data_IF_660698795279
#
_entry.id   IF_660698795279
#
_cell.length_a   1.000
_cell.length_b   1.000
_cell.length_c   1.000
_cell.angle_alpha   90.00
_cell.angle_beta   90.00
_cell.angle_gamma   90.00
#
_symmetry.space_group_name_H-M   'P 1'
#
loop_
_entity.id
_entity.type
_entity.pdbx_description
1 polymer ?
#
# COMPACT_ATOMS: atom_id res chain seq x y z
N UNK A 1 13.78 -14.79 -15.02
CA UNK A 1 14.14 -13.39 -14.68
C UNK A 1 12.71 -12.70 -15.00
N UNK A 2 12.08 -12.88 -15.32
CA UNK A 2 10.75 -11.93 -15.70
C UNK A 2 9.71 -11.96 -13.85
N UNK A 3 9.27 -13.27 -13.75
CA UNK A 3 8.58 -13.41 -12.44
C UNK A 3 9.68 -13.10 -11.52
N UNK A 4 10.60 -13.15 -11.20
CA UNK A 4 11.37 -12.31 -10.04
C UNK A 4 11.66 -11.29 -9.65
N UNK A 5 11.22 -10.58 -11.30
CA UNK A 5 10.83 -8.90 -11.69
C UNK A 5 9.58 -8.61 -10.51
N UNK A 6 8.38 -9.97 -11.61
CA UNK A 6 6.89 -9.40 -10.69
C UNK A 6 7.02 -9.36 -9.37
N UNK A 7 7.61 -10.62 -8.71
CA UNK A 7 8.23 -10.73 -7.35
C UNK A 7 8.40 -9.12 -6.78
N UNK A 8 9.81 -8.86 -6.96
CA UNK A 8 10.05 -7.78 -6.72
C UNK A 8 8.86 -6.85 -6.83
N UNK A 9 8.24 -5.95 -8.10
CA UNK A 9 7.29 -5.46 -8.15
C UNK A 9 6.45 -5.86 -7.28
N UNK A 10 5.85 -7.07 -6.46
CA UNK A 10 5.12 -6.90 -5.51
C UNK A 10 5.46 -7.01 -3.93
N UNK A 11 6.54 -6.84 -3.86
CA UNK A 11 7.06 -6.93 -3.12
C UNK A 11 7.24 -5.31 -2.25
N UNK A 12 7.71 -4.81 -3.56
CA UNK A 12 7.93 -2.86 -3.57
C UNK A 12 6.05 -2.56 -2.96
N UNK A 13 5.53 -3.12 -3.69
CA UNK A 13 3.83 -2.79 -3.59
C UNK A 13 3.33 -3.00 -2.17
N UNK A 14 3.62 -4.36 -1.67
CA UNK A 14 3.18 -4.52 -0.29
C UNK A 14 4.29 -3.49 0.73
N UNK A 15 5.56 -3.35 0.67
CA UNK A 15 6.17 -2.11 1.09
C UNK A 15 5.08 -0.79 1.01
N UNK A 16 4.78 -0.47 0.00
CA UNK A 16 4.36 1.02 -0.27
C UNK A 16 2.67 0.48 0.16
N UNK A 17 2.22 -0.17 0.35
CA UNK A 17 0.52 -0.34 1.65
C UNK A 17 1.06 -0.20 2.56
N UNK A 18 2.54 -0.64 3.28
CA UNK A 18 2.77 -0.91 4.68
C UNK A 18 2.83 0.70 5.10
N UNK A 19 3.91 1.38 4.11
CA UNK A 19 4.36 2.63 4.05
C UNK A 19 3.38 4.24 4.33
N UNK A 20 2.16 3.65 3.20
CA UNK A 20 0.74 4.29 3.64
C UNK A 20 0.26 3.81 4.93
N UNK A 21 -0.02 2.72 5.23
CA UNK A 21 -0.58 2.53 6.72
C UNK A 21 0.43 3.23 8.18
N UNK A 22 1.45 2.79 8.02
CA UNK A 22 2.42 3.45 8.88
C UNK A 22 2.92 4.51 8.81
N UNK A 23 3.56 4.77 8.17
CA UNK A 23 4.42 5.59 7.18
C UNK A 23 4.39 7.15 8.57
N UNK A 24 3.13 7.42 8.70
CA UNK A 24 2.95 8.47 9.70
C UNK A 24 4.15 8.43 11.03
N UNK A 25 4.05 7.42 11.52
CA UNK A 25 5.06 7.01 12.27
C UNK A 25 6.32 7.10 12.69
N UNK A 26 6.89 7.13 11.44
CA UNK A 26 8.23 7.02 10.81
C UNK A 26 8.62 8.65 11.23
N UNK A 27 7.63 9.88 11.48
CA UNK A 27 7.77 11.13 11.64
C UNK A 27 8.62 11.13 12.37
N UNK A 28 8.30 10.35 13.86
CA UNK A 28 8.98 10.42 15.00
C UNK A 28 10.85 10.14 14.85
N UNK A 29 11.35 9.38 14.08
CA UNK A 29 12.62 9.12 13.40
C UNK A 29 13.25 9.75 12.98
N UNK A 30 12.30 10.63 11.54
CA UNK A 30 12.97 11.15 10.86
C UNK A 30 11.67 12.01 10.55
N UNK A 31 11.95 13.42 11.01
CA UNK A 31 10.97 14.30 10.79
C UNK A 31 10.47 14.66 8.86
N UNK A 32 11.06 15.01 7.92
CA UNK A 32 11.59 14.73 6.97
C UNK A 32 10.64 14.10 5.90
N UNK A 33 10.57 12.94 6.90
CA UNK A 33 9.27 11.67 5.98
C UNK A 33 8.08 12.06 5.57
N UNK A 34 7.68 13.24 6.31
CA UNK A 34 6.13 13.66 6.08
C UNK A 34 5.92 14.28 4.48
N UNK A 35 7.04 14.52 4.25
CA UNK A 35 6.95 15.16 2.59
C UNK A 35 6.83 13.69 1.71
N UNK A 36 7.22 12.39 2.07
CA UNK A 36 6.74 12.13 1.07
C UNK A 36 5.21 10.84 1.58
N UNK A 37 5.41 10.54 2.46
CA UNK A 37 4.39 10.15 3.33
C UNK A 37 2.60 10.77 2.86
N UNK A 38 3.17 12.04 2.79
CA UNK A 38 1.84 12.95 3.20
C UNK A 38 1.18 12.62 1.42
N UNK A 39 2.01 12.77 -0.04
CA UNK A 39 1.80 12.56 -1.16
C UNK A 39 1.39 10.81 -1.25
N UNK A 40 1.96 10.10 -0.75
CA UNK A 40 1.66 8.52 -0.61
C UNK A 40 0.65 8.12 0.00
N UNK A 41 0.58 8.79 1.09
CA UNK A 41 -0.81 8.51 1.59
C UNK A 41 -2.43 8.60 1.12
N UNK A 42 -2.51 10.16 0.38
CA UNK A 42 -3.37 10.67 -0.55
C UNK A 42 -3.75 9.91 -1.93
N UNK A 43 -2.80 9.18 -2.54
CA UNK A 43 -2.91 8.23 -3.50
C UNK A 43 -3.15 7.24 -2.94
N UNK A 44 -3.00 6.76 -1.62
CA UNK A 44 -3.64 5.10 -1.33
C UNK A 44 -5.18 5.19 -1.20
N UNK A 45 -5.57 6.52 -0.53
CA UNK A 45 -6.56 6.81 -0.21
C UNK A 45 -7.68 7.25 -1.52
N UNK A 46 -6.74 7.68 -2.31
CA UNK A 46 -7.16 8.09 -3.69
C UNK A 46 -7.76 6.45 -4.48
N UNK A 47 -7.00 5.44 -4.34
CA UNK A 47 -6.97 4.57 -4.85
C UNK A 47 -8.44 3.88 -3.95
N UNK A 48 -8.39 3.50 -3.02
CA UNK A 48 -9.43 3.19 -2.33
C UNK A 48 -10.62 3.31 -2.16
N UNK A 49 -10.49 4.94 -2.16
CA UNK A 49 -12.00 5.57 -2.53
C UNK A 49 -12.46 5.50 -3.92
N UNK A 50 -11.81 5.13 -5.00
CA UNK A 50 -12.13 5.31 -6.33
C UNK A 50 -12.60 4.06 -7.36
N UNK A 51 -11.95 3.24 -6.23
CA UNK A 51 -12.01 1.42 -6.83
C UNK A 51 -10.51 1.29 -8.11
N UNK A 52 -10.01 2.29 -7.87
CA UNK A 52 -8.71 2.22 -9.36
C UNK A 52 -7.45 1.42 -9.00
N UNK A 53 -7.09 0.96 -9.93
CA UNK A 53 -6.03 0.01 -10.36
C UNK A 53 -4.66 1.04 -9.47
N UNK A 54 -4.03 0.34 -8.68
CA UNK A 54 -2.78 0.69 -8.62
C UNK A 54 -1.44 0.71 -9.36
N UNK A 55 -0.71 2.00 -10.27
CA UNK A 55 0.04 1.55 -10.86
C UNK A 55 1.25 0.75 -11.17
N UNK A 56 1.24 0.18 -9.73
CA UNK A 56 2.24 -0.93 -9.30
C UNK A 56 1.64 -2.35 -10.33
N UNK A 57 0.55 -2.63 -9.97
CA UNK A 57 -0.38 -3.60 -10.12
C UNK A 57 -0.17 -3.80 -11.90
N UNK A 58 0.01 -2.89 -12.66
CA UNK A 58 -0.01 -2.51 -14.10
C UNK A 58 1.60 -3.79 -14.23
N UNK A 59 2.76 -3.13 -13.63
CA UNK A 59 3.83 -3.55 -13.69
C UNK A 59 4.03 -4.72 -13.43
N UNK A 60 3.48 -5.31 -12.47
CA UNK A 60 3.28 -6.61 -11.75
C UNK A 60 3.10 -7.58 -12.59
N UNK A 61 1.79 -7.29 -13.61
CA UNK A 61 0.96 -7.93 -14.53
C UNK A 61 1.79 -7.96 -15.94
N UNK A 62 2.64 -6.53 -16.27
CA UNK A 62 3.21 -6.69 -17.40
C UNK A 62 5.00 -8.00 -16.92
N UNK A 63 5.40 -8.25 -15.64
CA UNK A 63 6.22 -8.44 -15.68
C UNK A 63 5.58 -10.46 -15.80
N UNK A 64 4.74 -10.33 -15.11
CA UNK A 64 4.21 -12.18 -15.31
C UNK A 64 3.87 -12.00 -16.99
N UNK A 65 2.98 -11.29 -17.32
CA UNK A 65 3.03 -11.32 -18.78
C UNK A 65 3.84 -11.97 -19.77
N UNK A 66 5.26 -10.98 -19.56
CA UNK A 66 6.62 -11.58 -20.68
C UNK A 66 7.24 -12.83 -20.03
N UNK A 67 6.70 -13.35 -18.57
CA UNK A 67 7.26 -14.58 -18.23
C UNK A 67 6.42 -15.15 -18.44
N UNK A 68 5.02 -15.36 -19.13
CA UNK A 68 4.45 -16.11 -19.74
C UNK A 68 3.24 -16.87 -18.12
N UNK A 69 3.26 -16.25 -17.37
CA UNK A 69 2.73 -16.81 -16.37
C UNK A 69 1.36 -15.58 -16.30
N UNK A 70 0.07 -17.02 -15.20
CA UNK A 70 -0.96 -16.13 -15.24
C UNK A 70 -1.22 -15.71 -13.70
N UNK A 71 -0.22 -16.21 -13.22
CA UNK A 71 0.13 -16.23 -11.60
C UNK A 71 1.42 -16.69 -10.94
N UNK A 72 1.78 -16.07 -9.86
CA UNK A 72 3.08 -16.09 -9.49
C UNK A 72 3.22 -17.68 -9.25
N UNK A 73 4.49 -18.48 -9.93
CA UNK A 73 4.39 -19.44 -9.55
C UNK A 73 4.84 -20.69 -8.01
N UNK A 74 5.07 -19.35 -7.16
CA UNK A 74 5.79 -19.63 -5.81
C UNK A 74 4.21 -19.42 -5.16
N UNK A 75 4.17 -20.71 -4.17
CA UNK A 75 3.24 -20.96 -3.25
C UNK A 75 3.44 -20.36 -2.19
N UNK A 76 4.42 -19.30 -1.75
CA UNK A 76 4.35 -18.81 -0.48
C UNK A 76 3.64 -17.38 -1.13
N UNK A 77 3.82 -16.88 -2.01
CA UNK A 77 3.59 -15.98 -2.76
C UNK A 77 2.05 -15.66 -2.52
N UNK A 78 1.64 -16.64 -3.41
CA UNK A 78 0.19 -17.06 -3.76
C UNK A 78 -0.28 -17.11 -2.77
N UNK A 79 -0.36 -17.95 -1.76
CA UNK A 79 -1.02 -17.93 -0.64
C UNK A 79 -1.26 -17.31 0.07
N UNK A 80 0.10 -16.26 0.50
CA UNK A 80 0.15 -15.53 1.48
C UNK A 80 0.71 -13.79 1.31
N UNK A 81 0.93 -13.58 0.38
CA UNK A 81 0.77 -12.11 0.13
C UNK A 81 -0.04 -11.92 -0.77
N UNK A 82 -0.35 -12.63 -2.21
CA UNK A 82 -0.96 -11.95 -3.29
C UNK A 82 -2.77 -11.91 -2.41
N UNK A 83 -3.06 -12.35 -1.42
CA UNK A 83 -4.45 -12.34 -0.47
C UNK A 83 -4.70 -11.34 0.07
N UNK A 84 -3.29 -10.59 0.84
CA UNK A 84 -2.78 -9.26 1.87
C UNK A 84 -3.20 -8.27 0.58
N UNK A 85 -2.84 -8.34 -0.92
CA UNK A 85 -2.70 -6.78 -1.84
C UNK A 85 -4.21 -6.98 -2.43
N UNK A 86 -4.21 -8.22 -2.88
CA UNK A 86 -5.64 -8.43 -3.89
C UNK A 86 -6.39 -9.61 -3.22
N UNK A 87 -7.23 -9.19 -2.26
CA UNK A 87 -8.23 -10.06 -1.28
C UNK A 87 -9.32 -10.45 -2.20
N UNK A 88 -9.73 -11.24 -2.33
CA UNK A 88 -10.71 -12.41 -3.65
C UNK A 88 -11.88 -12.02 -3.24
N UNK A 89 -12.41 -11.24 -2.19
CA UNK A 89 -13.79 -10.85 -1.71
C UNK A 89 -13.77 -9.21 -1.78
N UNK A 90 -13.13 -8.34 -2.29
CA UNK A 90 -13.11 -6.82 -2.26
C UNK A 90 -14.32 -6.57 -2.77
N UNK A 91 -15.58 -6.47 -1.59
CA UNK A 91 -16.59 -5.98 -2.16
C UNK A 91 -16.60 -4.47 -1.83
N UNK A 92 -17.42 -3.30 -2.07
CA UNK A 92 -17.43 -1.96 -2.17
C UNK A 92 -17.26 -1.67 -0.60
N UNK A 93 -18.03 -2.24 0.50
CA UNK A 93 -18.33 -1.89 1.83
C UNK A 93 -16.95 -2.55 2.24
N UNK A 94 -16.30 -3.56 2.07
CA UNK A 94 -14.77 -3.98 2.46
C UNK A 94 -13.98 -2.83 1.94
N UNK A 95 -13.92 -2.07 0.79
CA UNK A 95 -13.03 -1.13 0.41
C UNK A 95 -13.48 -0.04 0.96
N UNK A 96 -14.72 0.81 1.34
CA UNK A 96 -14.69 1.59 2.06
C UNK A 96 -14.23 1.63 3.91
N UNK A 97 -14.50 0.18 4.22
CA UNK A 97 -14.09 0.05 5.66
C UNK A 97 -12.63 0.09 5.65
N UNK A 98 -11.78 -0.34 4.44
CA UNK A 98 -10.21 -0.10 4.68
C UNK A 98 -9.90 1.43 4.22
N UNK A 99 -10.34 1.91 3.31
CA UNK A 99 -10.44 3.18 3.37
C UNK A 99 -10.77 4.33 4.26
N UNK A 100 -11.50 3.68 4.71
CA UNK A 100 -11.89 4.82 6.41
C UNK A 100 -10.67 4.07 7.43
N UNK A 101 -10.92 2.85 7.75
CA UNK A 101 -9.84 2.58 8.21
C UNK A 101 -8.46 3.47 8.53
N UNK A 102 -8.14 3.44 7.28
CA UNK A 102 -6.75 3.99 6.66
C UNK A 102 -6.35 5.70 7.18
N UNK A 103 -7.50 5.90 7.15
CA UNK A 103 -7.93 7.45 7.32
C UNK A 103 -7.85 7.94 8.80
N UNK A 104 -8.74 6.96 9.58
CA UNK A 104 -9.09 6.90 11.16
C UNK A 104 -7.30 7.14 11.42
N UNK A 105 -6.73 6.11 11.25
CA UNK A 105 -5.54 5.91 12.01
C UNK A 105 -4.25 6.82 11.26
N UNK A 106 -4.10 6.82 10.22
CA UNK A 106 -3.44 8.56 10.40
C UNK A 106 -3.58 9.76 11.01
N UNK A 107 -4.89 9.85 10.61
CA UNK A 107 -5.77 10.97 11.48
C UNK A 107 -5.27 11.19 12.62
N UNK A 108 -5.67 9.78 13.83
CA UNK A 108 -4.89 9.83 15.14
C UNK A 108 -3.42 10.01 15.10
N UNK A 109 -2.04 9.33 13.85
CA UNK A 109 -0.83 9.51 13.72
C UNK A 109 -0.87 11.24 13.75
N UNK A 110 -1.48 11.67 12.68
CA UNK A 110 -1.06 13.11 12.48
C UNK A 110 -1.39 13.78 14.10
N UNK A 111 -2.49 13.97 14.48
CA UNK A 111 -3.04 14.39 15.54
C UNK A 111 -1.88 14.78 16.95
N UNK A 112 -1.26 13.55 17.28
CA UNK A 112 -0.26 13.00 17.85
C UNK A 112 1.11 13.75 17.40
N UNK A 113 1.57 13.84 16.04
CA UNK A 113 2.49 14.96 15.54
C UNK A 113 2.07 16.17 15.74
N UNK A 114 1.03 16.80 15.52
CA UNK A 114 0.81 18.24 15.41
C UNK A 114 0.63 18.63 17.20
N UNK A 115 0.32 18.14 18.47
CA UNK A 115 0.06 18.56 19.77
C UNK A 115 1.54 17.95 20.07
N UNK A 116 2.79 17.49 19.26
CA UNK A 116 4.00 17.54 19.73
C UNK A 116 4.42 18.60 19.23
N UNK A 117 4.21 19.62 17.98
CA UNK A 117 4.54 20.39 17.92
C UNK A 117 4.06 21.76 18.34
N UNK A 118 2.72 21.78 18.77
CA UNK A 118 2.32 22.50 19.52
C UNK A 118 3.00 22.44 21.17
N UNK A 119 3.89 21.65 21.72
CA UNK A 119 4.47 21.82 22.80
C UNK A 119 5.66 22.36 22.82
N UNK A 120 6.47 22.50 21.71
CA UNK A 120 7.55 23.10 21.25
C UNK A 120 7.84 24.23 20.70
#
# INVERSE_FOLDING_TARGET
MYEFLANLTLFIHLIFILFVIFGGLLFFIFSKIIYIHLPALMWGMYIELTSSICPLTYLENWFLYQGQLTTYSNSFIQNYILPIIYPENLTADLQIYLGTTLIIINMFIYGLILLKFKKK
#
